data_IF_370509655541
#
_entry.id   IF_370509655541
#
_cell.length_a   1.000
_cell.length_b   1.000
_cell.length_c   1.000
_cell.angle_alpha   90.00
_cell.angle_beta   90.00
_cell.angle_gamma   90.00
#
_symmetry.space_group_name_H-M   'P 1'
#
loop_
_entity.id
_entity.type
_entity.pdbx_description
1 polymer ?
#
# COMPACT_ATOMS: atom_id res chain seq x y z
N UNK A 1 -23.78 17.13 -8.90
CA UNK A 1 -23.16 16.08 -9.60
C UNK A 1 -21.66 17.26 -10.65
N UNK A 2 -22.68 18.19 -11.44
CA UNK A 2 -21.35 18.46 -12.20
C UNK A 2 -20.54 19.44 -11.61
N UNK A 3 -21.63 20.20 -10.22
CA UNK A 3 -19.95 21.27 -9.43
C UNK A 3 -19.16 20.50 -8.48
N UNK A 4 -19.34 19.37 -8.55
CA UNK A 4 -17.75 18.95 -7.61
C UNK A 4 -17.09 18.01 -8.65
N UNK A 5 -17.21 17.61 -9.85
CA UNK A 5 -16.57 17.43 -10.93
C UNK A 5 -15.58 18.75 -11.36
N UNK A 6 -16.41 20.24 -11.54
CA UNK A 6 -15.20 21.22 -12.18
C UNK A 6 -14.83 21.50 -11.10
N UNK A 7 -15.03 21.29 -9.89
CA UNK A 7 -13.80 21.64 -8.56
C UNK A 7 -12.37 20.78 -8.46
N UNK A 8 -13.31 19.23 -8.69
CA UNK A 8 -11.88 18.51 -8.95
C UNK A 8 -10.83 18.63 -10.14
N UNK A 9 -11.54 19.03 -11.36
CA UNK A 9 -10.65 19.42 -12.86
C UNK A 9 -10.34 20.74 -12.38
N UNK A 10 -10.42 21.34 -11.88
CA UNK A 10 -9.93 22.75 -11.28
C UNK A 10 -8.66 22.78 -10.04
N UNK A 11 -8.71 21.58 -9.01
CA UNK A 11 -7.64 20.73 -8.34
C UNK A 11 -6.58 20.49 -9.22
N UNK A 12 -7.19 19.75 -10.24
CA UNK A 12 -6.39 19.02 -10.63
C UNK A 12 -5.34 19.49 -11.55
N UNK A 13 -5.72 20.35 -12.19
CA UNK A 13 -5.27 21.67 -13.28
C UNK A 13 -4.47 22.09 -12.18
N UNK A 14 -4.71 23.01 -10.69
CA UNK A 14 -3.56 23.62 -9.98
C UNK A 14 -2.46 22.78 -10.04
N UNK A 15 -2.71 21.76 -9.93
CA UNK A 15 -1.24 20.84 -9.46
C UNK A 15 -1.03 20.56 -11.02
N UNK A 16 -0.95 20.37 -11.80
CA UNK A 16 -0.09 20.86 -13.48
C UNK A 16 0.65 21.85 -14.05
N UNK A 17 0.19 23.35 -12.89
CA UNK A 17 0.85 24.07 -13.13
C UNK A 17 2.17 24.64 -12.68
N UNK A 18 2.89 23.83 -11.75
CA UNK A 18 4.10 24.10 -11.30
C UNK A 18 5.23 22.66 -11.45
N UNK A 19 4.77 22.72 -13.30
CA UNK A 19 5.94 21.76 -13.33
C UNK A 19 7.13 22.57 -14.12
N UNK A 20 7.86 23.59 -14.03
CA UNK A 20 8.92 23.87 -14.30
C UNK A 20 10.04 23.84 -13.70
N UNK A 21 11.09 23.23 -14.26
CA UNK A 21 12.50 22.44 -13.59
C UNK A 21 12.57 21.74 -12.73
N UNK A 22 12.56 20.69 -12.99
CA UNK A 22 13.35 19.04 -12.25
C UNK A 22 12.24 18.22 -12.14
N UNK A 23 12.50 16.85 -12.52
CA UNK A 23 11.56 16.01 -12.17
C UNK A 23 11.36 16.21 -10.35
N UNK A 24 9.51 16.60 -11.03
CA UNK A 24 8.82 16.65 -9.72
C UNK A 24 7.88 15.29 -9.72
N UNK A 25 7.17 14.92 -10.37
CA UNK A 25 6.37 13.60 -10.36
C UNK A 25 7.36 12.43 -10.61
N UNK A 26 6.74 11.44 -10.47
CA UNK A 26 6.65 10.01 -10.43
C UNK A 26 5.76 9.50 -10.88
N UNK A 27 5.32 8.42 -11.58
CA UNK A 27 4.91 7.48 -10.85
C UNK A 27 5.25 6.04 -10.72
N UNK A 28 4.44 4.93 -9.81
CA UNK A 28 5.23 3.65 -10.01
C UNK A 28 4.14 2.51 -9.65
N UNK A 29 4.49 1.57 -9.82
CA UNK A 29 4.30 0.13 -9.99
C UNK A 29 5.31 -0.77 -8.72
N UNK A 30 4.46 -1.53 -8.04
CA UNK A 30 5.50 -2.02 -7.04
C UNK A 30 5.30 -3.84 -7.60
N UNK A 31 6.14 -3.95 -8.32
CA UNK A 31 6.40 -5.16 -8.93
C UNK A 31 5.84 -6.60 -8.18
N UNK A 32 5.75 -6.57 -6.24
CA UNK A 32 5.97 -7.92 -5.57
C UNK A 32 3.75 -7.75 -5.71
N UNK A 33 3.19 -6.57 -5.83
CA UNK A 33 1.70 -6.97 -6.00
C UNK A 33 1.12 -7.72 -7.18
N UNK A 34 2.00 -6.98 -8.45
CA UNK A 34 2.07 -7.34 -9.85
C UNK A 34 2.05 -8.93 -9.56
N UNK A 35 2.62 -9.36 -8.74
CA UNK A 35 3.12 -10.85 -9.14
C UNK A 35 2.03 -11.66 -8.15
N UNK A 36 1.15 -10.92 -7.44
CA UNK A 36 0.57 -11.81 -5.87
C UNK A 36 -1.27 -10.90 -7.24
N UNK A 37 -1.11 -10.26 -8.66
CA UNK A 37 -2.68 -9.99 -9.46
C UNK A 37 -3.36 -9.04 -8.45
N UNK A 38 -2.66 -8.05 -7.98
CA UNK A 38 -2.96 -7.02 -7.26
C UNK A 38 -2.67 -5.60 -7.68
N UNK A 39 -3.55 -5.44 -8.42
CA UNK A 39 -3.49 -3.88 -9.38
C UNK A 39 -2.94 -2.95 -8.32
N UNK A 40 -1.97 -1.77 -8.64
CA UNK A 40 -1.30 -0.64 -7.86
C UNK A 40 -1.26 0.74 -8.30
N UNK A 41 -0.69 1.17 -8.07
CA UNK A 41 -0.13 2.97 -8.46
C UNK A 41 -0.14 3.30 -7.52
N UNK A 42 1.29 4.45 -7.48
CA UNK A 42 1.54 4.96 -6.87
C UNK A 42 1.84 6.34 -7.29
N UNK A 43 1.80 7.72 -6.86
CA UNK A 43 2.34 8.86 -7.13
C UNK A 43 3.10 9.51 -6.29
N UNK A 44 4.11 10.33 -6.63
CA UNK A 44 5.04 10.73 -5.57
C UNK A 44 5.49 12.26 -6.33
N UNK A 45 5.25 13.09 -5.46
CA UNK A 45 5.67 14.18 -5.67
C UNK A 45 6.62 15.13 -4.88
N UNK A 46 7.57 15.47 -5.66
CA UNK A 46 8.82 16.57 -4.67
C UNK A 46 8.17 17.56 -4.35
N UNK A 47 8.26 18.23 -3.04
CA UNK A 47 7.37 18.69 -2.12
C UNK A 47 8.91 19.90 -1.70
N UNK A 48 10.20 19.58 -1.89
CA UNK A 48 11.49 20.31 -1.62
C UNK A 48 12.81 19.59 -2.14
N UNK A 49 14.13 20.33 -2.30
CA UNK A 49 14.76 19.23 -2.74
C UNK A 49 15.76 18.00 -1.99
N UNK A 50 14.68 17.84 -0.84
CA UNK A 50 15.28 16.76 -0.15
C UNK A 50 14.04 15.95 0.06
N UNK A 51 12.58 16.27 -0.02
CA UNK A 51 11.33 15.65 0.60
C UNK A 51 10.39 15.26 -0.37
N UNK A 52 9.54 13.98 -0.58
CA UNK A 52 8.54 14.13 -1.73
C UNK A 52 7.36 13.32 -0.86
N UNK A 53 6.20 13.55 -1.28
CA UNK A 53 4.84 12.70 -0.84
C UNK A 53 5.23 11.53 -1.52
N UNK A 54 5.02 10.92 -0.93
CA UNK A 54 4.73 9.55 -2.16
C UNK A 54 2.70 9.02 -1.71
N UNK A 55 1.74 8.68 -2.48
CA UNK A 55 0.44 8.23 -2.31
C UNK A 55 0.40 6.99 -3.50
N UNK A 56 0.15 5.72 -2.71
CA UNK A 56 0.16 4.37 -3.18
C UNK A 56 -1.51 4.01 -2.72
N UNK A 57 -1.86 3.13 -3.90
CA UNK A 57 -3.27 2.73 -3.83
C UNK A 57 -2.93 1.20 -4.52
N UNK A 58 -3.74 0.25 -3.77
CA UNK A 58 -3.58 -1.41 -4.26
C UNK A 58 -5.13 -1.77 -4.16
N UNK A 59 -5.29 -2.48 -4.96
CA UNK A 59 -6.65 -3.27 -4.97
C UNK A 59 -6.84 -4.52 -5.56
N UNK A 60 -7.06 -5.32 -4.50
CA UNK A 60 -7.60 -6.72 -5.35
C UNK A 60 -8.45 -7.54 -5.01
N UNK A 61 -9.88 -7.55 -6.13
CA UNK A 61 -10.77 -7.36 -6.34
C UNK A 61 -11.30 -9.21 -6.37
N UNK A 62 -9.81 -9.77 -6.57
CA UNK A 62 -9.81 -11.51 -7.36
C UNK A 62 -9.92 -12.49 -6.58
N UNK A 63 -11.16 -13.27 -6.59
CA UNK A 63 -11.34 -15.01 -5.67
C UNK A 63 -10.25 -16.02 -6.67
N UNK A 64 -9.13 -16.50 -6.14
CA UNK A 64 -8.87 -17.54 -6.72
C UNK A 64 -9.20 -19.08 -7.01
N UNK A 65 -8.52 -19.82 -7.32
CA UNK A 65 -9.18 -21.37 -7.48
C UNK A 65 -9.34 -21.67 -6.33
N UNK A 66 -9.94 -22.45 -5.86
CA UNK A 66 -10.24 -23.35 -4.54
C UNK A 66 -11.52 -22.15 -3.42
N UNK A 67 -11.94 -21.54 -4.22
CA UNK A 67 -12.33 -20.40 -2.82
C UNK A 67 -11.23 -19.18 -2.16
N UNK A 68 -10.49 -19.74 -2.83
CA UNK A 68 -9.04 -18.67 -2.13
C UNK A 68 -9.51 -17.14 -2.23
N UNK A 69 -10.05 -16.59 -1.64
CA UNK A 69 -10.64 -14.98 -0.97
C UNK A 69 -9.23 -14.52 -0.95
N UNK A 70 -8.99 -13.41 -1.67
CA UNK A 70 -7.75 -12.36 -1.43
C UNK A 70 -8.01 -10.90 -1.69
N UNK A 71 -9.14 -10.60 -1.32
CA UNK A 71 -9.82 -9.36 -1.52
C UNK A 71 -9.50 -8.22 -0.61
N UNK A 72 -8.85 -7.38 -1.22
CA UNK A 72 -8.64 -6.15 0.05
C UNK A 72 -8.61 -4.98 -1.14
N UNK A 73 -8.18 -3.84 -0.26
CA UNK A 73 -7.91 -2.44 -0.36
C UNK A 73 -6.69 -1.86 0.20
N UNK A 74 -5.93 -0.94 0.04
CA UNK A 74 -4.84 -0.54 0.53
C UNK A 74 -4.95 0.92 -0.31
N UNK A 75 -4.66 1.77 1.12
CA UNK A 75 -3.89 3.08 0.59
C UNK A 75 -2.77 3.59 1.58
N UNK A 76 -1.61 4.08 0.92
CA UNK A 76 -0.17 4.22 2.08
C UNK A 76 -0.29 5.51 1.10
N UNK A 77 -0.53 6.78 2.58
CA UNK A 77 0.50 7.77 1.97
C UNK A 77 1.98 7.83 2.71
N UNK A 78 2.48 8.14 2.40
CA UNK A 78 4.32 8.28 2.86
C UNK A 78 5.27 9.66 2.24
N UNK A 79 5.53 10.08 3.52
CA UNK A 79 6.92 11.26 3.42
C UNK A 79 8.61 10.76 3.53
N UNK A 80 8.57 11.09 2.42
CA UNK A 80 10.03 11.09 2.82
C UNK A 80 10.95 11.58 2.47
N UNK A 81 12.29 11.52 3.17
CA UNK A 81 13.33 12.26 2.84
C UNK A 81 14.58 11.77 2.39
N UNK A 82 14.78 11.79 1.53
CA UNK A 82 16.06 11.75 0.35
C UNK A 82 17.53 12.48 0.79
N UNK A 83 18.40 10.94 1.34
CA UNK A 83 19.54 11.65 2.11
C UNK A 83 20.95 12.56 0.77
N UNK A 84 20.53 12.40 -0.05
CA UNK A 84 20.81 12.82 -1.12
C UNK A 84 20.05 13.68 -2.10
N UNK A 85 19.94 13.52 -3.70
CA UNK A 85 19.13 13.89 -4.10
C UNK A 85 17.53 13.36 -4.09
N UNK A 86 16.52 14.05 -4.56
CA UNK A 86 15.43 13.46 -4.46
C UNK A 86 14.87 12.18 -5.58
N UNK A 87 14.38 11.53 -5.50
CA UNK A 87 14.34 10.17 -6.33
C UNK A 87 16.01 9.14 -6.97
N UNK A 88 16.72 9.52 -5.80
CA UNK A 88 17.99 8.86 -6.29
C UNK A 88 18.72 8.60 -4.87
N UNK A 89 19.47 7.13 -4.25
CA UNK A 89 19.84 6.60 -3.43
C UNK A 89 19.00 6.51 -2.23
N UNK A 90 19.50 6.75 -0.97
CA UNK A 90 18.92 5.97 0.08
C UNK A 90 17.36 7.18 0.20
N UNK A 91 16.86 6.76 0.72
CA UNK A 91 15.57 7.58 1.91
C UNK A 91 14.97 7.02 3.09
N UNK A 92 14.43 7.18 3.87
CA UNK A 92 13.80 7.22 4.87
C UNK A 92 12.08 7.60 4.73
N UNK A 93 11.30 7.28 4.75
CA UNK A 93 9.81 7.31 4.51
C UNK A 93 8.97 7.06 6.42
N UNK A 94 7.89 7.83 6.48
CA UNK A 94 7.48 7.86 7.27
C UNK A 94 5.74 7.91 6.69
N UNK A 95 5.28 6.24 7.22
CA UNK A 95 4.10 6.27 6.34
C UNK A 95 2.86 6.20 7.11
N UNK A 96 1.85 6.55 6.83
CA UNK A 96 0.41 5.43 7.38
C UNK A 96 -0.52 4.62 6.02
N UNK A 97 -0.75 3.81 6.80
CA UNK A 97 -1.69 2.89 6.00
C UNK A 97 -2.86 2.57 6.36
N UNK A 98 -3.96 2.55 5.84
CA UNK A 98 -5.76 2.20 5.88
C UNK A 98 -6.02 1.67 4.78
N UNK A 99 -7.19 0.36 5.31
CA UNK A 99 -7.62 -0.42 4.25
C UNK A 99 -8.88 -1.00 4.42
N UNK A 100 -9.25 -1.79 3.85
CA UNK A 100 -10.30 -3.09 4.35
C UNK A 100 -9.84 -4.87 3.75
N UNK A 101 -10.02 -5.48 4.30
CA UNK A 101 -9.66 -6.96 3.43
C UNK A 101 -10.81 -7.62 3.85
N UNK A 102 -10.87 -9.20 2.83
CA UNK A 102 -11.64 -10.05 3.20
C UNK A 102 -11.13 -11.39 3.04
N UNK A 103 -10.22 -12.38 3.60
CA UNK A 103 -9.30 -13.37 3.32
C UNK A 103 -10.03 -14.59 3.33
N UNK A 104 -9.83 -15.25 2.84
CA UNK A 104 -10.51 -16.97 3.62
C UNK A 104 -9.43 -17.78 3.18
N UNK A 105 -9.58 -18.80 3.01
CA UNK A 105 -8.72 -20.21 2.51
C UNK A 105 -7.11 -19.69 2.57
N UNK A 106 -6.36 -19.31 3.06
CA UNK A 106 -5.26 -19.24 3.07
C UNK A 106 -4.47 -20.19 3.53
N UNK A 107 -4.07 -21.59 2.91
CA UNK A 107 -3.07 -21.88 3.43
C UNK A 107 -1.89 -21.83 4.12
N UNK A 108 -1.14 -21.42 5.28
CA UNK A 108 -0.13 -20.62 5.53
C UNK A 108 -0.49 -21.03 7.36
N UNK A 109 0.90 -21.81 7.46
CA UNK A 109 0.99 -21.95 8.94
C UNK A 109 1.88 -21.21 9.49
N UNK A 110 1.96 -19.93 8.82
CA UNK A 110 2.77 -18.69 9.38
C UNK A 110 2.16 -18.30 10.66
N UNK A 111 2.81 -18.23 11.50
CA UNK A 111 3.20 -17.51 13.02
C UNK A 111 4.27 -16.63 12.80
N UNK A 112 3.70 -15.35 12.83
CA UNK A 112 5.25 -14.25 12.74
C UNK A 112 4.45 -13.59 13.25
N UNK A 113 5.40 -12.28 14.43
CA UNK A 113 5.36 -11.55 15.04
C UNK A 113 4.41 -11.21 16.18
N UNK A 114 4.01 -12.31 16.66
CA UNK A 114 2.76 -12.45 17.27
C UNK A 114 1.31 -12.69 17.10
N UNK A 115 1.27 -12.55 15.70
CA UNK A 115 0.14 -12.81 14.68
C UNK A 115 0.31 -14.43 14.00
N UNK A 116 -1.14 -15.25 14.39
CA UNK A 116 -1.59 -16.47 14.27
C UNK A 116 -2.45 -16.32 12.83
N UNK A 117 -1.29 -16.46 11.60
CA UNK A 117 -2.18 -16.39 10.17
C UNK A 117 -2.80 -18.14 9.68
N UNK A 118 -2.69 -19.16 10.93
CA UNK A 118 -3.39 -20.08 10.45
C UNK A 118 -4.68 -20.05 10.74
N UNK A 119 -5.31 -19.43 11.02
CA UNK A 119 -6.77 -19.02 11.15
C UNK A 119 -7.42 -18.66 9.87
N UNK A 120 -6.89 -18.16 8.65
CA UNK A 120 -7.27 -17.76 7.39
C UNK A 120 -7.04 -19.32 6.24
N UNK A 121 -6.62 -20.41 7.34
CA UNK A 121 -7.67 -21.32 6.78
C UNK A 121 -8.57 -22.14 7.03
N UNK A 122 -8.91 -22.04 7.76
CA UNK A 122 -10.54 -22.64 8.13
C UNK A 122 -11.47 -21.43 8.55
N UNK A 123 -11.59 -20.31 8.67
CA UNK A 123 -11.97 -19.47 8.64
C UNK A 123 -12.09 -18.40 7.50
N UNK A 124 -12.99 -17.23 7.60
CA UNK A 124 -12.92 -16.08 6.66
C UNK A 124 -13.09 -14.65 7.41
N UNK A 125 -12.08 -14.39 7.68
CA UNK A 125 -11.81 -13.13 8.49
C UNK A 125 -12.00 -11.74 7.50
N UNK A 126 -12.95 -10.36 8.05
CA UNK A 126 -13.37 -9.84 7.39
C UNK A 126 -13.63 -8.12 8.09
N UNK A 127 -12.51 -7.22 7.66
CA UNK A 127 -12.03 -5.97 8.61
C UNK A 127 -11.49 -5.00 7.98
N UNK A 128 -11.19 -4.21 8.45
CA UNK A 128 -10.75 -2.71 8.68
C UNK A 128 -9.30 -2.56 9.39
N UNK A 129 -8.85 -1.90 8.79
CA UNK A 129 -6.94 -1.53 9.30
C UNK A 129 -6.54 -0.27 8.79
N UNK A 130 -5.52 0.10 10.39
CA UNK A 130 -4.75 1.51 10.16
C UNK A 130 -3.75 1.18 10.76
N UNK A 131 -2.94 2.11 10.27
CA UNK A 131 -1.33 2.08 10.80
C UNK A 131 -0.05 2.76 10.58
N UNK A 132 1.05 3.30 11.44
CA UNK A 132 1.51 3.98 10.71
C UNK A 132 2.93 3.44 11.19
N UNK A 133 3.89 3.82 10.24
CA UNK A 133 5.29 3.15 10.20
C UNK A 133 6.34 3.99 9.80
N UNK A 134 7.65 3.63 9.70
CA UNK A 134 8.96 4.02 9.44
C UNK A 134 9.32 3.13 8.43
N UNK A 135 9.49 3.51 6.92
CA UNK A 135 10.59 2.78 6.02
C UNK A 135 11.74 3.54 5.39
N UNK A 136 12.73 2.41 4.92
CA UNK A 136 13.77 2.95 4.83
C UNK A 136 13.93 2.02 3.22
N UNK A 137 14.49 3.20 2.41
CA UNK A 137 14.57 2.40 0.97
C UNK A 137 15.72 3.05 0.26
N UNK A 138 16.04 2.48 -1.31
CA UNK A 138 17.09 2.97 -1.79
C UNK A 138 16.63 2.83 -3.52
N UNK A 139 17.10 3.60 -3.93
CA UNK A 139 16.21 4.18 -5.66
C UNK A 139 17.59 3.79 -6.50
N UNK A 140 17.92 3.00 -7.64
CA UNK A 140 18.58 3.16 -8.32
C UNK A 140 18.04 3.51 -9.80
N UNK A 141 19.05 4.45 -10.10
CA UNK A 141 18.34 5.36 -11.65
C UNK A 141 19.49 4.42 -12.89
N UNK A 142 18.22 3.95 -13.31
CA UNK A 142 18.45 3.03 -14.56
C UNK A 142 18.21 3.55 -15.95
N UNK A 143 17.93 4.97 -15.88
CA UNK A 143 18.26 5.91 -16.94
C UNK A 143 17.33 7.13 -16.60
N UNK A 144 17.58 7.94 -18.25
CA UNK A 144 16.81 9.47 -17.98
C UNK A 144 15.57 9.29 -16.65
N UNK A 145 14.97 8.42 -17.04
CA UNK A 145 13.37 8.41 -16.45
C UNK A 145 12.96 7.13 -15.50
N UNK A 146 13.55 6.41 -15.83
CA UNK A 146 13.41 5.18 -15.19
C UNK A 146 14.36 5.26 -13.70
N UNK A 147 13.27 4.68 -12.81
CA UNK A 147 14.72 3.73 -11.65
C UNK A 147 13.99 2.82 -11.01
N UNK A 148 14.55 1.97 -10.50
CA UNK A 148 14.43 0.61 -9.35
C UNK A 148 14.63 1.17 -8.07
N UNK A 149 13.80 0.71 -7.23
CA UNK A 149 12.98 0.95 -5.86
C UNK A 149 13.13 -0.49 -4.99
N UNK A 150 13.75 -0.36 -4.17
CA UNK A 150 13.66 -1.37 -2.91
C UNK A 150 13.25 -0.26 -1.71
N UNK A 151 12.27 -0.55 -1.02
CA UNK A 151 11.75 -0.60 0.06
C UNK A 151 11.54 -1.29 1.02
N UNK A 152 11.77 -1.16 2.66
CA UNK A 152 11.07 -2.11 3.83
C UNK A 152 10.59 -0.92 4.70
N UNK A 153 9.61 -1.42 5.35
CA UNK A 153 8.71 -0.89 6.48
C UNK A 153 8.12 -2.02 7.47
N UNK A 154 8.82 -0.90 8.55
CA UNK A 154 8.12 -1.58 9.97
C UNK A 154 6.93 -0.72 10.76
N UNK A 155 5.81 -1.33 11.40
CA UNK A 155 4.82 -0.24 12.12
C UNK A 155 4.38 -0.91 12.36
N UNK A 156 3.18 0.01 13.25
CA UNK A 156 2.33 -0.94 13.95
C UNK A 156 0.60 -0.42 13.24
N UNK A 157 0.04 -1.94 13.49
CA UNK A 157 -1.56 -1.97 12.32
C UNK A 157 -2.47 -2.40 13.56
N UNK A 158 -3.34 -1.62 13.79
CA UNK A 158 -4.64 -1.71 14.25
C UNK A 158 -5.86 -2.53 13.03
N UNK A 159 -6.06 -3.66 13.74
CA UNK A 159 -7.54 -3.93 13.35
C UNK A 159 -8.49 -4.28 13.88
N UNK A 160 -9.89 -4.45 13.31
CA UNK A 160 -10.95 -4.42 13.88
C UNK A 160 -11.79 -5.70 13.01
N UNK A 161 -11.92 -6.54 12.70
CA UNK A 161 -12.51 -7.79 11.96
C UNK A 161 -13.69 -8.90 12.89
N UNK A 162 -13.86 -9.23 11.66
CA UNK A 162 -15.48 -10.11 11.89
C UNK A 162 -15.08 -11.48 11.51
N UNK A 163 -15.29 -12.56 11.90
CA UNK A 163 -14.61 -14.04 11.85
C UNK A 163 -16.31 -14.52 11.49
N UNK A 164 -16.14 -15.42 9.92
CA UNK A 164 -17.10 -16.27 9.65
C UNK A 164 -16.46 -17.69 9.41
N UNK A 165 -17.43 -18.74 10.18
CA UNK A 165 -17.22 -20.19 10.16
C UNK A 165 -16.96 -20.77 8.82
N UNK A 166 -17.18 -20.26 7.59
CA UNK A 166 -17.21 -20.59 6.40
C UNK A 166 -16.35 -19.87 5.10
N UNK A 167 -16.25 -20.29 4.25
CA UNK A 167 -15.04 -19.44 3.00
C UNK A 167 -16.29 -18.88 2.67
N UNK A 168 -17.76 -19.63 2.01
CA UNK A 168 -18.76 -19.13 1.14
C UNK A 168 -19.89 -17.99 1.94
N UNK A 169 -20.21 -18.80 2.31
CA UNK A 169 -21.86 -18.74 3.02
C UNK A 169 -21.71 -18.85 4.56
N UNK A 170 -21.02 -18.64 5.73
CA UNK A 170 -21.25 -18.89 7.29
C UNK A 170 -21.73 -18.21 8.10
N UNK A 171 -22.35 -18.50 8.94
CA UNK A 171 -22.60 -17.25 9.91
C UNK A 171 -21.53 -16.96 10.73
N UNK A 172 -22.10 -15.43 10.87
CA UNK A 172 -20.92 -15.09 11.52
C UNK A 172 -20.42 -15.27 12.98
N UNK A 173 -19.68 -16.07 13.30
CA UNK A 173 -19.26 -16.08 14.59
C UNK A 173 -18.86 -15.42 15.73
N UNK A 174 -17.75 -14.23 15.22
CA UNK A 174 -17.62 -13.59 16.05
C UNK A 174 -17.69 -11.73 15.72
N UNK A 175 -17.74 -10.81 16.25
CA UNK A 175 -18.19 -9.96 15.52
C UNK A 175 -17.13 -8.86 16.50
N UNK A 176 -16.41 -7.58 15.97
CA UNK A 176 -15.86 -6.62 16.25
C UNK A 176 -14.88 -6.77 17.16
N UNK A 177 -13.56 -8.13 17.07
CA UNK A 177 -12.46 -8.70 17.19
C UNK A 177 -11.38 -7.26 16.61
N UNK A 178 -10.48 -7.11 18.04
CA UNK A 178 -9.49 -6.41 17.61
C UNK A 178 -8.22 -7.12 17.55
N UNK A 179 -7.41 -6.30 16.80
CA UNK A 179 -5.87 -7.20 16.55
C UNK A 179 -5.05 -6.11 16.53
N UNK A 180 -4.26 -5.85 17.23
CA UNK A 180 -2.84 -5.12 17.39
C UNK A 180 -1.21 -5.71 16.99
N UNK A 181 -1.47 -5.49 16.03
CA UNK A 181 0.25 -6.02 14.87
C UNK A 181 1.29 -5.03 14.81
N UNK A 182 2.48 -5.47 15.50
CA UNK A 182 3.98 -4.74 15.05
C UNK A 182 4.67 -5.51 14.94
N UNK A 183 5.47 -4.94 13.32
CA UNK A 183 5.96 -5.93 12.28
C UNK A 183 6.10 -4.87 11.12
N UNK A 184 6.88 -5.90 9.54
CA UNK A 184 7.21 -5.25 8.25
C UNK A 184 5.49 -5.01 7.89
N UNK A 185 4.82 -3.42 8.00
CA UNK A 185 4.30 -2.70 7.25
C UNK A 185 3.97 -2.17 5.84
N UNK A 186 5.34 -2.49 4.90
CA UNK A 186 5.58 -2.16 3.54
C UNK A 186 6.58 -3.18 3.33
N UNK A 187 6.45 -3.42 2.29
CA UNK A 187 7.71 -4.41 1.26
C UNK A 187 7.50 -4.01 -0.17
N UNK A 188 8.27 -3.06 -0.77
CA UNK A 188 8.22 -2.82 -2.36
C UNK A 188 9.39 -2.99 -2.96
N UNK A 189 9.39 -3.24 -4.19
CA UNK A 189 10.10 -3.40 -5.19
C UNK A 189 8.99 -2.79 -6.63
N UNK A 190 9.46 -1.54 -6.42
CA UNK A 190 9.10 -0.21 -7.33
C UNK A 190 9.71 -0.45 -8.35
N UNK A 191 8.87 -0.41 -9.75
CA UNK A 191 9.11 0.54 -10.93
C UNK A 191 8.87 1.96 -11.09
N UNK A 192 9.94 2.55 -11.40
CA UNK A 192 9.52 4.50 -11.29
C UNK A 192 9.93 4.85 -12.17
N UNK A 193 8.85 5.93 -13.02
CA UNK A 193 8.75 6.56 -14.04
C UNK A 193 9.09 8.23 -13.66
N UNK A 194 10.02 8.56 -14.20
CA UNK A 194 9.76 10.33 -13.72
C UNK A 194 9.50 10.80 -14.45
N UNK A 195 8.67 12.04 -14.36
CA UNK A 195 8.36 13.29 -15.27
C UNK A 195 9.29 14.22 -15.93
#
# INVERSE_FOLDING_TARGET
MRKNVFFALFVFSLFLSTATKGQNVALKTNLLYDATATLNLGVEFGVSPKWTIDLSGNYNPFTFSHERKWKHWLVQPEARYWFCDRFAGHFVGFHALGGYYNLANLKNDIRFLGTDFSLLTDYRLQGWFAGAGVAYGYSWILGRRWNLEMEIGLGYVYTKYDKYNCQGCGKRIETDKKHNYFGPTKAAINMVYNF
#
